data_IF_846703134987
#
_entry.id   IF_846703134987
#
_cell.length_a   1.000
_cell.length_b   1.000
_cell.length_c   1.000
_cell.angle_alpha   90.00
_cell.angle_beta   90.00
_cell.angle_gamma   90.00
#
_symmetry.space_group_name_H-M   'P 1'
#
loop_
_entity.id
_entity.type
_entity.pdbx_description
1 polymer ?
#
# COMPACT_ATOMS: atom_id res chain seq x y z
N UNK A 1 -5.93 -4.42 36.82
CA UNK A 1 -5.46 -4.87 34.77
C UNK A 1 -6.68 -4.93 33.72
N UNK A 2 -7.64 -5.19 33.99
CA UNK A 2 -8.69 -5.61 33.32
C UNK A 2 -9.08 -4.45 32.60
N UNK A 3 -9.30 -3.01 32.45
CA UNK A 3 -9.70 -1.47 32.35
C UNK A 3 -8.58 -2.07 30.92
N UNK A 4 -7.53 -1.45 31.37
CA UNK A 4 -6.01 -1.63 30.57
C UNK A 4 -6.15 -2.91 29.52
N UNK A 5 -6.57 -4.15 29.32
CA UNK A 5 -7.04 -4.85 28.83
C UNK A 5 -8.02 -4.23 27.20
N UNK A 6 -9.12 -4.03 28.31
CA UNK A 6 -10.49 -3.32 27.74
C UNK A 6 -9.87 -2.95 26.57
N UNK A 7 -9.33 -1.56 27.17
CA UNK A 7 -8.70 -0.44 25.89
C UNK A 7 -7.59 -0.65 24.88
N UNK A 8 -6.87 -1.76 25.27
CA UNK A 8 -5.80 -1.89 23.83
C UNK A 8 -6.67 -2.83 22.95
N UNK A 9 -7.53 -3.68 23.47
CA UNK A 9 -8.54 -4.54 23.12
C UNK A 9 -9.07 -3.57 21.83
N UNK A 10 -9.94 -2.56 21.92
CA UNK A 10 -10.61 -1.64 21.48
C UNK A 10 -9.89 -1.11 20.46
N UNK A 11 -9.08 -0.45 21.15
CA UNK A 11 -7.40 0.32 20.42
C UNK A 11 -6.90 -0.58 18.99
N UNK A 12 -6.97 -2.35 19.22
CA UNK A 12 -6.53 -2.91 18.36
C UNK A 12 -7.49 -3.26 17.03
N UNK A 13 -8.73 -3.73 18.05
CA UNK A 13 -9.92 -3.46 16.79
C UNK A 13 -9.87 -2.85 15.65
N UNK A 14 -9.79 -1.04 16.40
CA UNK A 14 -10.19 0.05 15.33
C UNK A 14 -8.72 0.12 14.42
N UNK A 15 -8.07 -0.65 14.82
CA UNK A 15 -6.43 -0.50 13.55
C UNK A 15 -7.08 -1.41 12.82
N UNK A 16 -7.14 -2.93 12.67
CA UNK A 16 -7.63 -3.97 12.35
C UNK A 16 -9.02 -3.25 10.90
N UNK A 17 -9.79 -2.75 11.46
CA UNK A 17 -11.16 -2.11 11.37
C UNK A 17 -10.48 -0.98 10.04
N UNK A 18 -9.53 0.03 10.51
CA UNK A 18 -9.08 0.91 9.44
C UNK A 18 -8.07 0.11 8.33
N UNK A 19 -7.49 -0.89 8.27
CA UNK A 19 -6.80 -1.18 7.84
C UNK A 19 -7.53 -2.23 6.61
N UNK A 20 -8.19 -3.13 7.24
CA UNK A 20 -9.57 -3.42 6.38
C UNK A 20 -10.18 -2.64 5.54
N UNK A 21 -10.51 -1.30 6.05
CA UNK A 21 -11.40 -0.93 4.90
C UNK A 21 -10.63 -0.33 3.82
N UNK A 22 -9.05 -0.01 4.30
CA UNK A 22 -7.76 0.74 3.50
C UNK A 22 -7.51 -0.45 2.40
N UNK A 23 -7.72 -1.78 2.80
CA UNK A 23 -7.28 -2.60 2.11
C UNK A 23 -8.61 -2.80 0.65
N UNK A 24 -9.70 -2.85 1.13
CA UNK A 24 -10.82 -3.01 -0.18
C UNK A 24 -11.19 -1.37 -1.00
N UNK A 25 -10.48 -0.19 -0.17
CA UNK A 25 -10.77 0.75 -0.58
C UNK A 25 -9.25 0.74 -1.95
N UNK A 26 -8.05 0.30 -1.53
CA UNK A 26 -7.22 0.32 -2.53
C UNK A 26 -7.62 -0.56 -3.44
N UNK A 27 -7.79 -1.21 -2.98
CA UNK A 27 -8.53 -2.82 -4.35
C UNK A 27 -9.61 -2.13 -5.32
N UNK A 28 -10.03 -1.65 -4.47
CA UNK A 28 -11.66 -0.95 -5.59
C UNK A 28 -10.75 0.31 -6.29
N UNK A 29 -9.89 1.02 -5.96
CA UNK A 29 -9.33 1.83 -6.57
C UNK A 29 -8.57 1.87 -7.55
N UNK A 30 -7.67 0.38 -7.34
CA UNK A 30 -6.54 -0.11 -8.60
C UNK A 30 -7.12 -0.31 -9.53
N UNK A 31 -8.59 -1.67 -8.97
CA UNK A 31 -9.19 -2.13 -10.20
C UNK A 31 -9.62 -1.01 -10.86
N UNK A 32 -9.98 0.12 -10.67
CA UNK A 32 -10.72 1.12 -11.57
C UNK A 32 -9.52 1.70 -12.37
N UNK A 33 -8.24 2.43 -11.92
CA UNK A 33 -7.34 2.91 -12.91
C UNK A 33 -6.56 2.11 -13.51
N UNK A 34 -5.88 0.58 -12.78
CA UNK A 34 -5.03 -0.42 -13.61
C UNK A 34 -5.62 -1.47 -13.77
N UNK A 35 -7.05 -2.24 -14.30
CA UNK A 35 -7.07 -3.31 -14.16
C UNK A 35 -6.81 -4.41 -14.71
N UNK A 36 -5.67 -3.79 -15.86
CA UNK A 36 -4.72 -4.75 -16.40
C UNK A 36 -3.54 -5.35 -15.22
N UNK A 37 -3.44 -4.50 -14.56
CA UNK A 37 -2.22 -4.72 -13.34
C UNK A 37 -2.46 -5.20 -12.01
N UNK A 38 -4.15 -5.28 -11.82
CA UNK A 38 -4.68 -5.65 -10.67
C UNK A 38 -4.69 -7.07 -10.60
N UNK A 39 -4.16 -7.76 -9.25
CA UNK A 39 -3.84 -8.67 -8.40
C UNK A 39 -4.16 -8.92 -7.05
N UNK A 40 -5.44 -9.89 -6.62
CA UNK A 40 -5.56 -9.63 -5.28
C UNK A 40 -4.31 -10.06 -4.60
N UNK A 41 -3.43 -10.70 -5.06
CA UNK A 41 -2.21 -11.33 -4.58
C UNK A 41 -0.99 -9.82 -4.37
N UNK A 42 -1.45 -9.37 -5.09
CA UNK A 42 -0.31 -7.99 -5.41
C UNK A 42 -1.23 -7.42 -4.10
N UNK A 43 -2.50 -6.86 -4.17
CA UNK A 43 -2.81 -5.76 -3.03
C UNK A 43 -2.45 -6.51 -1.34
N UNK A 44 -2.44 -7.82 -1.44
CA UNK A 44 -2.08 -8.54 -0.26
C UNK A 44 -0.60 -8.24 0.47
N UNK A 45 -0.04 -8.78 -0.90
CA UNK A 45 1.38 -8.38 -0.81
C UNK A 45 2.13 -6.71 -0.01
N UNK A 46 1.27 -6.06 -0.79
CA UNK A 46 2.00 -4.58 -0.59
C UNK A 46 0.92 -3.68 0.96
N UNK A 47 0.29 -4.93 1.34
CA UNK A 47 -0.62 -4.92 3.06
C UNK A 47 0.50 -5.83 4.22
N UNK A 48 1.20 -6.92 3.78
CA UNK A 48 2.06 -7.76 4.42
C UNK A 48 3.22 -7.24 4.42
N UNK A 49 3.99 -5.96 3.30
CA UNK A 49 4.97 -6.09 3.35
C UNK A 49 4.76 -4.32 3.24
N UNK A 50 4.99 -3.34 3.65
CA UNK A 50 4.81 -2.04 3.69
C UNK A 50 5.63 -1.76 2.90
N UNK A 51 6.86 -2.30 2.82
CA UNK A 51 7.79 -2.22 2.34
C UNK A 51 8.65 -3.01 1.11
N UNK A 52 8.21 -2.97 0.02
CA UNK A 52 7.92 -3.95 -1.22
C UNK A 52 9.40 -3.80 -1.78
N UNK A 53 9.94 -4.67 -2.27
CA UNK A 53 10.75 -4.54 -3.58
C UNK A 53 10.35 -5.45 -4.81
N UNK A 54 11.23 -5.29 -5.68
CA UNK A 54 10.62 -6.17 -7.09
C UNK A 54 10.98 -7.57 -6.50
N UNK A 55 12.14 -7.58 -5.82
CA UNK A 55 12.17 -9.30 -5.49
C UNK A 55 11.21 -10.00 -4.24
N UNK A 56 10.14 -8.98 -3.90
CA UNK A 56 9.74 -9.84 -3.28
C UNK A 56 8.58 -10.20 -4.06
N UNK A 57 7.76 -9.65 -5.07
CA UNK A 57 7.24 -9.51 -5.72
C UNK A 57 6.84 -11.25 -6.58
N UNK A 58 8.62 -11.32 -6.99
CA UNK A 58 9.04 -12.69 -7.84
C UNK A 58 9.03 -13.35 -6.51
N UNK A 59 9.59 -13.35 -5.44
CA UNK A 59 9.73 -14.39 -4.29
C UNK A 59 7.83 -15.05 -4.02
N UNK A 60 7.12 -14.15 -4.13
CA UNK A 60 5.81 -14.18 -3.46
C UNK A 60 4.80 -15.04 -5.09
N UNK A 61 5.31 -14.89 -6.15
CA UNK A 61 5.56 -15.74 -7.27
C UNK A 61 4.45 -15.22 -8.14
N UNK A 62 3.92 -13.69 -7.80
CA UNK A 62 2.64 -13.11 -8.71
C UNK A 62 3.44 -12.74 -9.84
N UNK A 63 4.66 -12.62 -10.15
CA UNK A 63 5.14 -12.20 -11.24
C UNK A 63 6.59 -12.32 -11.54
N UNK A 64 6.89 -12.27 -13.04
CA UNK A 64 8.68 -12.39 -13.08
C UNK A 64 8.96 -10.87 -13.53
N UNK A 65 10.10 -11.12 -12.51
CA UNK A 65 11.00 -9.30 -12.48
C UNK A 65 10.65 -8.10 -13.29
N UNK A 66 10.58 -8.82 -14.39
CA UNK A 66 10.32 -7.22 -15.89
C UNK A 66 8.71 -6.97 -15.30
N UNK A 67 7.87 -7.86 -15.16
CA UNK A 67 5.97 -7.32 -14.65
C UNK A 67 6.10 -6.84 -13.92
N UNK A 68 6.99 -7.78 -12.86
CA UNK A 68 6.76 -6.87 -11.26
C UNK A 68 7.31 -5.26 -11.19
N UNK A 69 8.77 -5.18 -11.65
CA UNK A 69 8.83 -3.99 -11.86
C UNK A 69 7.46 -2.92 -12.80
N UNK A 70 6.74 -3.47 -13.95
CA UNK A 70 5.77 -3.00 -14.55
C UNK A 70 4.34 -2.40 -13.44
N UNK A 71 4.35 -3.66 -12.86
CA UNK A 71 2.97 -3.38 -12.01
C UNK A 71 3.24 -2.70 -10.61
N UNK A 72 4.75 -2.75 -10.27
CA UNK A 72 5.24 -1.52 -9.39
C UNK A 72 5.15 -0.56 -9.82
N UNK A 73 5.87 -0.04 -10.54
CA UNK A 73 5.98 1.54 -11.30
C UNK A 73 4.18 2.40 -11.57
N UNK A 74 3.65 1.26 -12.35
CA UNK A 74 1.55 1.34 -12.22
C UNK A 74 1.44 1.92 -11.06
N UNK A 75 1.48 1.26 -9.88
CA UNK A 75 0.56 1.54 -8.74
C UNK A 75 1.61 2.76 -7.91
N UNK A 76 2.80 3.55 -8.48
CA UNK A 76 3.18 4.61 -8.51
C UNK A 76 2.38 5.56 -9.06
N UNK A 77 2.80 5.42 -10.44
CA UNK A 77 2.18 6.22 -11.23
C UNK A 77 0.46 6.36 -10.78
N UNK A 78 -0.60 5.43 -10.05
CA UNK A 78 -1.72 5.65 -9.72
C UNK A 78 -1.78 6.39 -8.68
N UNK A 79 -0.51 6.77 -7.71
CA UNK A 79 -0.23 7.28 -6.58
C UNK A 79 -1.03 6.65 -5.14
N UNK A 80 -0.77 5.22 -5.40
CA UNK A 80 -0.90 3.74 -4.13
C UNK A 80 0.14 3.59 -3.42
N UNK A 81 1.06 3.62 -4.24
CA UNK A 81 2.88 3.47 -3.90
C UNK A 81 3.32 5.00 -3.82
N UNK A 82 4.75 4.73 -3.05
CA UNK A 82 5.82 5.72 -3.66
C UNK A 82 6.82 5.40 -3.68
N UNK A 83 7.70 5.35 -5.09
CA UNK A 83 9.25 4.96 -5.24
C UNK A 83 10.07 5.69 -4.08
N UNK A 84 10.88 5.26 -3.33
CA UNK A 84 11.98 5.61 -2.52
C UNK A 84 13.40 4.95 -3.25
N UNK A 85 14.18 5.46 -3.71
CA UNK A 85 15.62 5.38 -3.82
C UNK A 85 16.03 5.03 -2.73
N UNK A 86 16.89 3.92 -2.70
CA UNK A 86 17.80 3.11 -1.52
C UNK A 86 19.31 2.69 -2.11
N UNK A 87 20.03 3.66 -2.07
CA UNK A 87 21.20 2.95 -2.92
C UNK A 87 21.18 2.71 -4.54
N UNK A 88 21.52 1.34 -4.76
CA UNK A 88 21.19 0.69 -6.25
C UNK A 88 19.86 0.10 -6.38
N UNK A 89 19.16 -0.06 -5.37
CA UNK A 89 18.06 -0.61 -5.52
C UNK A 89 16.48 -0.02 -5.06
N UNK A 90 15.42 0.08 -6.00
CA UNK A 90 14.41 0.81 -5.36
C UNK A 90 13.45 0.25 -4.55
N UNK A 91 12.94 1.00 -3.78
CA UNK A 91 11.91 0.67 -2.40
C UNK A 91 10.62 1.38 -2.91
N UNK A 92 9.32 0.48 -2.72
CA UNK A 92 8.00 0.97 -3.15
C UNK A 92 7.46 0.91 -1.77
N UNK A 93 7.37 2.23 -1.43
CA UNK A 93 6.25 2.04 0.10
C UNK A 93 5.31 2.74 -0.25
N UNK A 94 4.10 1.84 1.14
CA UNK A 94 3.07 1.80 1.03
C UNK A 94 2.21 3.06 2.08
N UNK A 95 2.87 4.33 1.35
CA UNK A 95 2.86 5.67 2.49
C UNK A 95 1.56 5.84 3.44
N UNK A 96 0.37 5.56 2.96
CA UNK A 96 -1.09 5.18 3.17
C UNK A 96 -1.15 4.09 4.60
N UNK A 97 -0.65 3.41 4.24
CA UNK A 97 -1.17 1.81 5.23
C UNK A 97 0.15 2.02 6.35
N UNK A 98 1.33 2.40 6.04
CA UNK A 98 2.21 3.10 7.51
C UNK A 98 1.65 4.16 8.05
N UNK A 99 0.90 5.37 7.65
CA UNK A 99 0.37 6.17 8.15
C UNK A 99 -0.59 5.74 9.29
N UNK A 100 -1.83 4.29 8.77
CA UNK A 100 -2.63 3.67 9.74
C UNK A 100 -1.90 3.16 10.55
N UNK A 101 -0.86 2.25 10.57
CA UNK A 101 -0.08 1.56 11.35
C UNK A 101 0.56 2.66 12.96
N UNK A 102 1.09 3.86 12.35
CA UNK A 102 2.05 4.32 13.33
C UNK A 102 1.29 5.99 13.80
N UNK A 103 0.23 6.58 12.92
CA UNK A 103 -0.80 7.27 13.52
C UNK A 103 -1.26 6.80 14.90
N UNK A 104 -1.84 7.41 16.00
CA UNK A 104 -2.88 6.84 17.39
C UNK A 104 -4.30 6.95 16.58
N UNK A 105 -4.47 7.99 15.53
CA UNK A 105 -5.71 8.27 14.55
C UNK A 105 -5.87 7.07 13.68
N UNK A 106 -6.67 6.86 13.98
CA UNK A 106 -8.15 5.34 12.48
C UNK A 106 -8.36 5.84 11.32
N UNK A 107 -7.56 6.91 11.19
CA UNK A 107 -7.92 8.07 9.97
C UNK A 107 -7.16 7.66 8.54
N UNK A 108 -7.36 7.11 7.48
CA UNK A 108 -6.57 7.24 6.21
C UNK A 108 -7.15 8.16 5.04
N UNK A 109 -6.30 8.71 4.21
CA UNK A 109 -6.61 9.67 3.44
C UNK A 109 -6.47 8.25 2.11
N UNK A 110 -8.08 8.96 1.82
CA UNK A 110 -8.95 8.07 0.46
C UNK A 110 -8.25 8.16 -0.93
N UNK A 111 -8.69 7.38 -1.30
CA UNK A 111 -8.07 7.67 -2.69
C UNK A 111 -9.20 8.73 -3.29
N UNK A 112 -8.57 10.27 -3.73
CA UNK A 112 -9.62 10.95 -4.20
C UNK A 112 -9.51 10.37 -5.98
N UNK A 113 -10.78 11.03 -6.34
CA UNK A 113 -11.06 11.00 -8.01
C UNK A 113 -9.23 11.13 -8.39
N UNK A 114 -9.21 10.56 -9.28
CA UNK A 114 -7.97 10.11 -9.94
C UNK A 114 -7.28 11.95 -10.40
N UNK A 115 -6.85 12.40 -9.39
CA UNK A 115 -6.02 13.80 -9.57
C UNK A 115 -4.62 13.44 -9.95
N UNK A 116 -4.57 13.50 -11.34
CA UNK A 116 -2.90 13.23 -12.19
C UNK A 116 -1.69 13.50 -10.82
N UNK A 117 -0.64 12.75 -11.02
CA UNK A 117 0.64 12.13 -10.42
C UNK A 117 1.16 12.10 -11.47
N UNK A 118 0.75 13.92 -12.36
CA UNK A 118 2.58 13.93 -12.89
C UNK A 118 2.89 15.89 -12.77
N UNK A 119 3.06 15.44 -11.41
CA UNK A 119 3.77 16.28 -10.76
C UNK A 119 4.92 15.98 -9.71
N UNK A 120 6.09 15.70 -9.59
CA UNK A 120 6.79 15.54 -8.80
C UNK A 120 8.47 14.67 -9.37
N UNK A 121 8.52 14.99 -10.75
CA UNK A 121 9.85 14.50 -10.74
C UNK A 121 11.06 16.33 -10.62
N UNK A 122 11.49 15.83 -9.91
CA UNK A 122 12.76 17.48 -9.13
C UNK A 122 13.25 16.74 -8.16
N UNK A 123 14.78 16.47 -8.07
CA UNK A 123 15.82 17.28 -8.65
C UNK A 123 17.04 16.23 -8.46
#
# INVERSE_FOLDING_TARGET
MVRATGETAQWTLGKITAVRELVEHTAAYVRRVAPKQYSRELIDLIFVQPYCRIENVVEAGIAKRQTASTYLHTLVNAGVLREKPIGLNKLFLNSRFLTVLTQESNQFKKFGAVANVRARRGK
#
